data_IF_513075607075
#
_entry.id   IF_513075607075
#
_cell.length_a   1.000
_cell.length_b   1.000
_cell.length_c   1.000
_cell.angle_alpha   90.00
_cell.angle_beta   90.00
_cell.angle_gamma   90.00
#
_symmetry.space_group_name_H-M   'P 1'
#
loop_
_entity.id
_entity.type
_entity.pdbx_description
1 polymer ?
#
# COMPACT_ATOMS: atom_id res chain seq x y z
N UNK A 1 42.06 -3.84 46.02
CA UNK A 1 43.24 -4.08 46.10
C UNK A 1 42.61 -5.76 46.84
N UNK A 2 43.65 -6.89 46.18
CA UNK A 2 44.26 -6.81 45.20
C UNK A 2 44.45 -7.51 43.66
N UNK A 3 44.72 -7.12 42.78
CA UNK A 3 45.59 -8.12 41.80
C UNK A 3 45.26 -9.13 40.98
N UNK A 4 45.39 -9.49 40.02
CA UNK A 4 46.43 -8.63 38.84
C UNK A 4 47.45 -9.65 37.82
N UNK A 5 47.16 -9.21 36.24
CA UNK A 5 48.05 -9.52 35.22
C UNK A 5 47.04 -9.41 33.81
N UNK A 6 48.07 -8.62 33.33
CA UNK A 6 48.88 -8.89 32.44
C UNK A 6 48.27 -9.63 31.36
N UNK A 7 48.42 -9.75 29.93
CA UNK A 7 49.12 -8.99 28.97
C UNK A 7 49.08 -8.32 28.14
N UNK A 8 50.14 -7.43 27.29
CA UNK A 8 50.51 -6.67 26.09
C UNK A 8 49.94 -7.30 24.35
N UNK A 9 49.64 -6.04 23.75
CA UNK A 9 50.06 -6.05 22.19
C UNK A 9 49.24 -6.29 21.25
N UNK A 10 49.17 -5.79 19.67
CA UNK A 10 49.90 -5.18 19.10
C UNK A 10 49.41 -4.10 18.18
N UNK A 11 49.72 -2.95 17.83
CA UNK A 11 49.55 -1.69 16.72
C UNK A 11 49.95 -2.30 15.58
N UNK A 12 49.77 -1.93 14.06
CA UNK A 12 50.57 -2.00 12.98
C UNK A 12 50.39 -0.22 12.35
N UNK A 13 50.94 0.26 11.93
CA UNK A 13 50.59 1.31 10.78
C UNK A 13 50.94 0.72 9.46
N UNK A 14 50.43 1.29 8.56
CA UNK A 14 50.76 1.69 7.40
C UNK A 14 50.66 2.88 6.33
N UNK A 15 51.34 3.55 5.29
CA UNK A 15 51.07 4.81 5.27
C UNK A 15 51.28 4.42 3.52
N UNK A 16 50.51 5.99 2.77
CA UNK A 16 50.82 6.30 1.65
C UNK A 16 50.63 5.64 0.04
N UNK A 17 49.96 5.78 -0.80
CA UNK A 17 50.31 6.50 -1.57
C UNK A 17 49.37 7.64 -2.43
N UNK A 18 50.09 8.80 -2.76
CA UNK A 18 49.16 9.54 -3.96
C UNK A 18 49.85 9.18 -5.29
N UNK A 19 48.75 9.80 -6.48
CA UNK A 19 49.84 10.03 -8.11
C UNK A 19 48.12 10.92 -8.43
N UNK A 20 47.79 10.99 -9.11
CA UNK A 20 48.24 12.18 -10.61
C UNK A 20 48.23 10.97 -11.35
N UNK A 21 47.73 11.07 -12.93
CA UNK A 21 47.37 12.37 -13.71
C UNK A 21 46.72 12.00 -14.38
N UNK A 22 46.31 13.00 -15.92
CA UNK A 22 45.92 14.23 -16.00
C UNK A 22 45.06 14.54 -17.16
N UNK A 23 44.74 15.56 -17.25
CA UNK A 23 44.14 16.57 -18.08
C UNK A 23 42.93 16.47 -19.33
N UNK A 24 42.09 17.23 -19.95
CA UNK A 24 41.58 17.91 -21.12
C UNK A 24 42.02 18.19 -22.47
N UNK A 25 42.14 18.39 -23.47
CA UNK A 25 40.45 19.26 -24.02
C UNK A 25 40.01 18.97 -24.98
N UNK A 26 38.91 19.70 -25.28
CA UNK A 26 38.43 20.71 -26.94
C UNK A 26 38.91 20.38 -28.22
N UNK A 27 38.64 20.68 -29.29
CA UNK A 27 37.15 21.62 -29.53
C UNK A 27 36.92 21.75 -30.59
N UNK A 28 35.51 22.76 -31.41
CA UNK A 28 35.10 23.47 -31.92
C UNK A 28 34.74 23.19 -33.52
N UNK A 29 33.84 23.21 -34.48
CA UNK A 29 33.88 23.60 -35.84
C UNK A 29 32.76 24.39 -35.87
N UNK A 30 32.22 25.55 -36.16
CA UNK A 30 31.36 26.15 -37.12
C UNK A 30 31.97 26.54 -38.45
N UNK A 31 31.07 26.98 -39.10
CA UNK A 31 31.03 28.08 -40.53
C UNK A 31 30.17 26.64 -41.57
N UNK A 32 29.43 28.01 -42.57
CA UNK A 32 28.99 28.77 -42.64
C UNK A 32 27.37 28.99 -43.62
N UNK A 33 26.78 29.44 -43.71
CA UNK A 33 25.50 30.29 -44.18
C UNK A 33 25.83 30.25 -45.72
N UNK A 34 25.15 29.88 -46.33
CA UNK A 34 24.42 30.59 -47.92
C UNK A 34 23.53 30.12 -48.34
N UNK A 35 22.89 31.38 -49.01
CA UNK A 35 21.32 30.67 -49.30
C UNK A 35 21.04 31.31 -50.47
N UNK A 36 20.66 30.55 -51.80
CA UNK A 36 20.06 31.24 -53.40
C UNK A 36 19.80 30.22 -53.95
N UNK A 37 18.45 29.77 -54.45
CA UNK A 37 17.37 30.02 -55.54
C UNK A 37 17.40 28.76 -56.09
N UNK A 38 16.08 28.18 -55.97
CA UNK A 38 15.47 26.64 -56.49
C UNK A 38 15.53 27.09 -58.05
N UNK A 39 15.04 26.04 -59.15
CA UNK A 39 14.18 25.76 -59.98
C UNK A 39 13.83 24.19 -60.78
N UNK A 40 12.50 24.02 -60.03
CA UNK A 40 12.02 23.15 -60.89
C UNK A 40 11.82 21.74 -61.37
N UNK A 41 10.79 21.01 -61.02
CA UNK A 41 10.29 20.03 -61.93
C UNK A 41 10.99 18.37 -61.32
N UNK A 42 9.70 17.54 -61.21
CA UNK A 42 9.55 16.18 -61.41
C UNK A 42 10.43 15.61 -60.48
N UNK A 43 9.99 14.03 -59.96
CA UNK A 43 8.65 12.89 -60.31
C UNK A 43 8.42 12.21 -59.41
N UNK A 44 7.26 11.58 -59.42
CA UNK A 44 6.54 10.58 -58.45
C UNK A 44 7.61 9.74 -57.66
N UNK A 45 7.38 9.71 -56.05
CA UNK A 45 7.53 8.86 -55.26
C UNK A 45 6.59 8.09 -55.15
N UNK A 46 6.74 6.69 -54.38
CA UNK A 46 5.92 5.89 -54.19
C UNK A 46 6.25 5.64 -52.79
N UNK A 47 5.70 5.84 -51.61
CA UNK A 47 6.59 5.67 -50.29
C UNK A 47 5.55 4.23 -49.49
N UNK A 48 6.42 3.13 -49.63
CA UNK A 48 5.95 1.96 -49.17
C UNK A 48 6.62 1.79 -47.51
N UNK A 49 5.54 3.07 -46.65
CA UNK A 49 6.38 2.78 -45.52
C UNK A 49 6.08 1.45 -44.45
N UNK A 50 6.80 0.28 -44.44
CA UNK A 50 6.60 -0.81 -43.20
C UNK A 50 6.20 -0.32 -42.23
N UNK A 51 5.38 0.04 -41.74
CA UNK A 51 5.00 -0.55 -40.03
C UNK A 51 5.35 -1.73 -39.35
N UNK A 52 6.38 -1.40 -38.52
CA UNK A 52 7.33 -2.11 -37.19
C UNK A 52 5.82 -2.40 -36.16
N UNK A 53 5.92 -3.48 -36.33
CA UNK A 53 4.82 -3.92 -35.19
C UNK A 53 5.02 -3.97 -34.10
N UNK A 54 4.65 -3.34 -32.91
CA UNK A 54 5.59 -3.44 -31.23
C UNK A 54 4.96 -4.68 -31.00
N UNK A 55 5.31 -5.74 -29.60
CA UNK A 55 4.55 -6.88 -29.46
C UNK A 55 3.81 -6.32 -28.02
N UNK A 56 1.99 -6.46 -28.30
CA UNK A 56 1.22 -6.19 -27.52
C UNK A 56 1.21 -6.43 -26.11
N UNK A 57 1.46 -4.95 -25.66
CA UNK A 57 1.23 -4.93 -24.14
C UNK A 57 -0.37 -5.65 -23.58
N UNK A 58 -0.25 -6.33 -22.65
CA UNK A 58 -1.53 -6.91 -22.23
C UNK A 58 -2.05 -5.69 -21.22
N UNK A 59 -3.00 -5.08 -21.86
CA UNK A 59 -3.77 -4.01 -21.26
C UNK A 59 -5.58 -4.83 -21.11
N UNK A 60 -5.50 -5.70 -20.10
CA UNK A 60 -6.95 -6.02 -19.47
C UNK A 60 -7.51 -4.73 -19.04
N UNK A 61 -8.73 -4.45 -18.87
CA UNK A 61 -9.50 -3.24 -18.28
C UNK A 61 -9.10 -3.69 -17.06
N UNK A 62 -9.26 -3.32 -15.93
CA UNK A 62 -9.13 -3.28 -14.53
C UNK A 62 -11.45 -3.26 -14.42
N UNK A 63 -11.39 -4.91 -13.92
CA UNK A 63 -12.58 -5.49 -14.35
C UNK A 63 -13.46 -5.37 -12.82
N UNK A 64 -13.15 -4.18 -12.19
CA UNK A 64 -13.35 -3.50 -10.48
C UNK A 64 -15.47 -2.91 -11.67
N UNK A 65 -16.27 -3.76 -11.82
CA UNK A 65 -17.40 -3.67 -11.61
C UNK A 65 -17.88 -2.72 -10.55
N UNK A 66 -18.76 -1.81 -11.13
CA UNK A 66 -19.01 -0.82 -10.02
C UNK A 66 -20.01 -1.48 -8.84
N UNK A 67 -19.59 -1.65 -7.94
CA UNK A 67 -20.21 -2.10 -6.48
C UNK A 67 -21.28 -1.57 -6.05
N UNK A 68 -22.79 -2.22 -6.40
CA UNK A 68 -23.92 -1.92 -6.01
C UNK A 68 -24.38 -1.93 -4.95
N UNK A 69 -25.41 -1.29 -4.03
CA UNK A 69 -25.76 -1.53 -2.83
C UNK A 69 -26.38 -3.14 -2.55
N UNK A 70 -25.84 -3.47 -0.87
CA UNK A 70 -25.96 -4.27 -0.46
C UNK A 70 -26.80 -5.43 -0.92
N UNK A 71 -26.28 -6.71 -1.75
CA UNK A 71 -26.99 -7.96 -1.89
C UNK A 71 -26.22 -8.67 -1.25
N UNK A 72 -27.38 -9.49 -0.12
CA UNK A 72 -26.41 -10.43 0.40
C UNK A 72 -25.33 -11.56 -0.41
N UNK A 73 -25.16 -11.36 -1.56
CA UNK A 73 -23.98 -11.91 -2.29
C UNK A 73 -22.66 -11.23 -2.81
N UNK A 74 -22.92 -9.74 -1.99
CA UNK A 74 -21.38 -8.90 -2.75
C UNK A 74 -20.08 -10.01 -1.99
N UNK A 75 -19.19 -10.61 -3.20
CA UNK A 75 -18.08 -11.10 -2.52
C UNK A 75 -17.08 -10.41 -1.90
N UNK A 76 -16.72 -10.94 -0.59
CA UNK A 76 -16.29 -10.61 0.18
C UNK A 76 -14.58 -10.92 -0.19
N UNK A 77 -13.66 -9.61 -0.47
CA UNK A 77 -12.10 -9.71 -1.01
C UNK A 77 -11.22 -9.61 0.44
N UNK A 78 -10.59 -10.86 0.23
CA UNK A 78 -8.94 -10.89 0.87
C UNK A 78 -8.12 -9.70 0.49
N UNK A 79 -7.18 -8.75 1.17
CA UNK A 79 -6.29 -8.22 1.04
C UNK A 79 -5.55 -8.47 1.26
N UNK A 80 -4.24 -8.98 1.27
CA UNK A 80 -2.84 -9.54 1.83
C UNK A 80 -2.05 -8.34 2.29
N UNK A 81 -1.53 -8.22 3.70
CA UNK A 81 -0.59 -7.36 4.23
C UNK A 81 1.12 -7.64 3.98
N UNK A 82 1.56 -6.93 2.86
CA UNK A 82 2.97 -6.85 2.67
C UNK A 82 3.69 -5.81 2.93
N UNK A 83 4.17 -5.37 4.30
CA UNK A 83 5.43 -5.02 4.32
C UNK A 83 6.38 -4.65 4.04
N UNK A 84 6.83 -4.12 3.44
CA UNK A 84 8.42 -3.80 2.91
C UNK A 84 9.70 -3.47 3.63
N UNK A 85 9.31 -3.00 4.73
CA UNK A 85 10.49 -2.81 5.67
C UNK A 85 11.72 -3.48 5.98
N UNK A 86 12.40 -3.00 6.57
CA UNK A 86 14.11 -3.97 6.72
C UNK A 86 13.41 -5.36 7.91
N UNK A 87 12.71 -4.97 8.72
CA UNK A 87 12.33 -5.45 9.99
C UNK A 87 11.50 -6.37 9.49
N UNK A 88 10.76 -6.68 8.42
CA UNK A 88 9.92 -7.61 8.10
C UNK A 88 10.84 -8.43 7.20
N UNK A 89 12.39 -8.47 7.04
CA UNK A 89 12.83 -9.51 6.23
C UNK A 89 14.18 -9.72 6.28
N UNK A 90 14.74 -9.77 7.97
CA UNK A 90 16.38 -9.92 8.85
C UNK A 90 16.45 -11.04 8.37
N UNK A 91 17.49 -11.36 6.97
CA UNK A 91 18.26 -11.72 6.48
C UNK A 91 19.40 -11.07 5.50
N UNK A 92 20.45 -10.35 6.35
CA UNK A 92 21.54 -10.01 5.54
C UNK A 92 20.92 -8.31 4.76
N UNK A 93 21.88 -7.43 5.28
CA UNK A 93 21.96 -5.94 4.80
C UNK A 93 22.90 -5.82 4.25
N UNK A 94 22.81 -4.87 2.97
CA UNK A 94 23.32 -4.04 1.81
C UNK A 94 22.45 -4.85 0.13
N UNK A 95 21.63 -3.66 0.26
CA UNK A 95 20.91 -4.15 -1.40
C UNK A 95 19.20 -5.13 -0.43
N UNK A 96 18.35 -4.36 -0.04
CA UNK A 96 17.60 -4.88 -0.04
C UNK A 96 16.68 -5.88 -1.39
N UNK A 97 16.83 -7.27 -1.57
CA UNK A 97 16.84 -7.72 -2.49
C UNK A 97 15.24 -8.25 -2.71
N UNK A 98 14.11 -7.49 -3.51
CA UNK A 98 12.68 -7.38 -3.29
C UNK A 98 12.04 -8.65 -3.47
N UNK A 99 13.15 -9.61 -3.84
CA UNK A 99 12.49 -11.68 -4.01
C UNK A 99 12.04 -11.47 -2.87
N UNK A 100 12.22 -11.47 -1.45
CA UNK A 100 11.30 -12.12 -0.31
C UNK A 100 10.07 -11.47 -0.31
N UNK A 101 9.76 -9.96 -0.77
CA UNK A 101 8.79 -9.73 -0.48
C UNK A 101 7.49 -10.28 -1.65
N UNK A 102 8.29 -10.16 -2.82
CA UNK A 102 7.98 -10.51 -4.21
C UNK A 102 6.95 -12.43 -3.69
N UNK A 103 8.32 -12.77 -3.53
CA UNK A 103 7.85 -14.34 -2.70
C UNK A 103 6.67 -14.95 -1.55
N UNK A 104 6.73 -13.55 -1.17
CA UNK A 104 5.48 -13.51 -0.11
C UNK A 104 4.14 -12.85 -0.65
N UNK A 105 4.27 -12.57 -2.07
CA UNK A 105 3.30 -11.68 -2.21
C UNK A 105 2.75 -12.76 -3.62
N UNK A 106 3.26 -13.42 -4.37
CA UNK A 106 2.96 -14.88 -5.03
C UNK A 106 2.21 -15.81 -3.98
N UNK A 107 2.78 -16.15 -3.34
CA UNK A 107 2.16 -17.53 -1.76
C UNK A 107 0.90 -16.50 -1.56
N UNK A 108 1.04 -15.41 -1.40
CA UNK A 108 -0.42 -14.58 -0.74
C UNK A 108 -1.97 -14.95 -2.15
N UNK A 109 -1.54 -14.35 -3.16
CA UNK A 109 -1.83 -15.39 -4.47
C UNK A 109 -2.12 -16.70 -4.45
N UNK A 110 -1.31 -17.45 -4.62
CA UNK A 110 -1.31 -18.79 -4.31
C UNK A 110 -2.39 -19.32 -2.76
N UNK A 111 -2.61 -18.33 -1.94
CA UNK A 111 -3.23 -18.15 -0.75
C UNK A 111 -4.88 -18.07 -1.01
N UNK A 112 -5.20 -17.00 -2.31
CA UNK A 112 -6.37 -16.41 -2.38
C UNK A 112 -6.43 -15.36 -2.16
N UNK A 113 -5.63 -14.62 -2.07
CA UNK A 113 -5.46 -13.12 -2.01
C UNK A 113 -5.99 -12.35 -3.33
N UNK A 114 -7.08 -11.55 -3.14
CA UNK A 114 -7.80 -11.02 -4.31
C UNK A 114 -7.04 -9.29 -4.84
N UNK A 115 -6.38 -8.75 -3.16
CA UNK A 115 -6.08 -7.38 -3.73
C UNK A 115 -4.28 -7.70 -2.91
N UNK A 116 -3.19 -7.54 -3.55
CA UNK A 116 -1.96 -7.63 -2.03
C UNK A 116 -1.52 -5.91 -2.25
N UNK A 117 -1.71 -5.80 -0.27
CA UNK A 117 -1.63 -4.51 -0.27
C UNK A 117 0.22 -4.20 0.34
N UNK A 118 0.87 -3.31 0.04
CA UNK A 118 1.92 -2.73 -0.06
C UNK A 118 2.54 -1.49 0.80
N UNK A 119 3.04 -2.03 1.65
CA UNK A 119 3.57 -0.71 2.97
C UNK A 119 4.95 -0.39 2.89
N UNK A 120 5.24 0.46 2.86
CA UNK A 120 7.13 1.23 2.49
C UNK A 120 7.40 1.76 4.29
N UNK A 121 6.38 2.04 4.70
CA UNK A 121 5.95 2.90 5.79
C UNK A 121 6.08 1.70 6.97
N UNK A 122 5.95 1.92 8.33
CA UNK A 122 5.60 1.35 9.63
C UNK A 122 4.61 2.26 10.26
N UNK A 123 3.20 2.23 10.27
CA UNK A 123 1.87 2.61 10.77
C UNK A 123 2.02 2.44 12.11
N UNK A 124 3.00 1.78 12.99
CA UNK A 124 2.70 1.44 14.61
C UNK A 124 3.47 2.49 14.84
N UNK A 125 2.79 2.75 16.25
CA UNK A 125 3.32 3.48 17.45
C UNK A 125 5.00 3.60 17.40
N UNK A 126 5.90 4.36 17.74
CA UNK A 126 6.62 4.76 18.02
C UNK A 126 7.75 3.99 17.10
N UNK A 127 7.65 3.84 15.74
CA UNK A 127 8.11 3.88 14.17
C UNK A 127 8.84 4.66 13.99
N UNK A 128 10.27 4.85 13.33
CA UNK A 128 10.92 5.82 12.91
C UNK A 128 10.44 6.04 11.61
N UNK A 129 10.20 7.47 11.01
CA UNK A 129 9.58 7.90 9.92
C UNK A 129 10.62 7.79 8.76
N UNK A 130 10.68 7.24 7.62
CA UNK A 130 11.47 7.16 6.42
C UNK A 130 11.23 8.38 5.70
N UNK A 131 11.79 8.54 4.70
CA UNK A 131 11.85 9.56 3.43
C UNK A 131 11.36 9.03 2.47
N UNK A 132 11.00 9.97 1.57
CA UNK A 132 10.05 9.83 0.51
C UNK A 132 10.50 8.46 -0.37
N UNK A 133 11.74 9.27 -0.82
CA UNK A 133 13.10 8.18 -1.62
C UNK A 133 12.81 7.21 -0.60
N UNK A 134 13.51 6.59 0.77
CA UNK A 134 13.52 5.23 1.07
C UNK A 134 12.16 4.69 1.20
N UNK A 135 10.87 5.15 1.01
CA UNK A 135 9.60 4.25 0.59
C UNK A 135 9.21 4.10 -0.95
N UNK A 136 9.96 4.82 -1.52
CA UNK A 136 9.90 4.62 -2.92
C UNK A 136 10.65 3.69 -3.19
N UNK A 137 11.83 3.46 -2.95
CA UNK A 137 12.64 2.20 -2.94
C UNK A 137 12.49 1.14 -2.42
N UNK A 138 11.31 0.85 -1.36
CA UNK A 138 10.85 -0.45 -0.90
C UNK A 138 9.82 -0.75 -1.62
N UNK A 139 9.03 0.23 -1.94
CA UNK A 139 7.69 -0.23 -2.85
C UNK A 139 7.56 -0.30 -3.98
N UNK A 140 8.04 1.23 -4.84
CA UNK A 140 8.56 0.60 -6.33
C UNK A 140 8.50 -0.80 -7.00
N UNK A 141 9.94 -1.56 -6.78
CA UNK A 141 10.57 -2.38 -7.00
C UNK A 141 9.34 -3.78 -6.96
N UNK A 142 9.04 -3.58 -5.71
CA UNK A 142 7.97 -4.90 -5.61
C UNK A 142 6.44 -4.32 -6.33
N UNK A 143 6.13 -3.16 -6.72
CA UNK A 143 4.76 -2.93 -7.08
C UNK A 143 5.06 -3.51 -8.92
N UNK A 144 6.11 -3.08 -9.37
CA UNK A 144 5.96 -3.17 -10.64
C UNK A 144 6.75 -4.89 -11.01
N UNK A 145 7.04 -5.82 -10.05
CA UNK A 145 7.60 -7.28 -9.99
C UNK A 145 5.70 -8.18 -9.72
N UNK A 146 5.22 -7.93 -9.09
CA UNK A 146 3.91 -7.90 -8.83
C UNK A 146 2.91 -7.65 -9.73
N UNK A 147 2.90 -6.33 -10.73
CA UNK A 147 2.20 -6.20 -11.75
C UNK A 147 2.67 -7.07 -12.86
N UNK A 148 3.89 -7.24 -12.69
CA UNK A 148 4.57 -7.87 -14.37
C UNK A 148 3.89 -9.55 -14.07
N UNK A 149 3.85 -10.39 -12.73
CA UNK A 149 3.85 -11.85 -12.87
C UNK A 149 2.74 -12.17 -12.35
N UNK A 150 1.91 -11.13 -11.56
CA UNK A 150 0.92 -11.93 -10.68
C UNK A 150 -0.30 -11.28 -11.26
N UNK A 151 -1.79 -12.09 -11.37
CA UNK A 151 -3.07 -11.64 -11.89
C UNK A 151 -3.83 -11.26 -10.44
N UNK A 152 -3.27 -10.70 -9.94
CA UNK A 152 -4.07 -9.66 -8.46
C UNK A 152 -3.95 -8.04 -8.59
N UNK A 153 -5.04 -7.48 -8.16
CA UNK A 153 -5.12 -6.08 -7.86
C UNK A 153 -3.89 -5.88 -6.71
N UNK A 154 -3.73 -4.39 -6.67
CA UNK A 154 -2.18 -4.21 -6.09
C UNK A 154 -2.91 -2.88 -5.16
N UNK A 155 -2.71 -2.83 -4.10
CA UNK A 155 -2.81 -1.05 -3.05
C UNK A 155 -1.42 -0.89 -2.69
N UNK A 156 -1.36 0.28 -2.82
CA UNK A 156 -0.41 1.44 -1.99
C UNK A 156 -0.77 1.99 -0.36
N UNK A 157 -0.01 1.16 0.63
CA UNK A 157 -0.05 1.99 1.88
C UNK A 157 0.47 2.83 2.16
N UNK A 158 0.05 4.14 1.97
CA UNK A 158 0.60 5.13 2.04
C UNK A 158 0.07 6.45 1.91
N UNK A 159 0.33 7.65 2.68
CA UNK A 159 -0.11 8.63 2.88
C UNK A 159 0.49 9.93 1.96
N UNK A 160 1.38 9.61 0.96
CA UNK A 160 2.44 10.30 0.60
C UNK A 160 2.30 11.20 -0.66
N UNK A 161 1.93 12.13 -1.61
CA UNK A 161 1.37 12.12 -2.85
C UNK A 161 2.49 11.91 -3.88
N UNK A 162 3.62 11.78 -3.50
CA UNK A 162 4.63 11.45 -4.64
C UNK A 162 4.83 9.84 -4.81
N UNK A 163 4.60 9.21 -3.43
CA UNK A 163 4.78 7.35 -3.28
C UNK A 163 3.23 7.13 -4.16
N UNK A 164 1.77 7.97 -3.70
CA UNK A 164 0.51 7.56 -4.80
C UNK A 164 1.03 7.25 -5.96
N UNK A 165 1.94 8.65 -6.72
CA UNK A 165 1.75 8.79 -7.88
C UNK A 165 2.87 7.67 -8.46
N UNK A 166 4.13 7.55 -7.63
CA UNK A 166 5.00 6.34 -8.19
C UNK A 166 4.36 4.58 -8.41
N UNK A 167 3.36 4.44 -7.36
CA UNK A 167 2.96 3.69 -7.26
C UNK A 167 2.03 2.93 -8.06
N UNK A 168 0.94 4.09 -8.62
CA UNK A 168 0.13 3.98 -9.16
C UNK A 168 0.94 4.09 -11.00
N UNK A 169 2.05 4.47 -11.29
CA UNK A 169 2.56 4.63 -12.69
C UNK A 169 3.23 3.55 -12.64
N UNK A 170 3.46 2.57 -12.14
CA UNK A 170 4.37 0.86 -11.68
C UNK A 170 2.65 -0.07 -11.93
N UNK A 171 1.46 0.76 -11.51
CA UNK A 171 0.56 -0.32 -11.63
C UNK A 171 -0.06 -0.71 -10.66
N UNK A 172 -0.30 0.34 -9.36
CA UNK A 172 -0.86 0.08 -8.06
C UNK A 172 -2.37 0.82 -8.63
N UNK A 173 -3.55 -0.04 -8.31
CA UNK A 173 -5.03 -0.05 -8.81
C UNK A 173 -5.47 1.33 -7.65
N UNK A 174 -5.64 0.90 -6.31
CA UNK A 174 -5.75 1.51 -4.57
C UNK A 174 -4.78 1.92 -4.20
N UNK A 175 -5.32 3.09 -3.87
CA UNK A 175 -4.62 3.73 -2.37
C UNK A 175 -5.38 3.40 -1.45
N UNK A 176 -4.40 3.21 -0.38
CA UNK A 176 -4.98 2.90 0.98
C UNK A 176 -4.39 3.84 1.97
N UNK A 177 -5.06 5.14 2.20
CA UNK A 177 -4.26 6.35 3.19
C UNK A 177 -4.93 6.11 4.39
N UNK A 178 -3.75 5.85 5.54
CA UNK A 178 -4.44 6.13 6.75
C UNK A 178 -4.72 7.38 7.29
N UNK A 179 -4.41 8.36 6.76
CA UNK A 179 -4.77 9.81 6.99
C UNK A 179 -5.59 10.36 6.22
N UNK A 180 -6.49 9.27 5.24
CA UNK A 180 -8.04 9.77 4.33
C UNK A 180 -7.53 10.87 3.64
N UNK A 181 -7.00 11.15 2.44
CA UNK A 181 -6.60 12.17 1.97
C UNK A 181 -6.41 13.52 2.72
N UNK A 182 -5.63 13.51 4.00
CA UNK A 182 -5.59 15.20 4.67
C UNK A 182 -4.02 15.38 4.59
N UNK A 183 -3.37 14.95 4.08
CA UNK A 183 -2.00 15.60 4.16
C UNK A 183 -1.80 16.17 2.76
N UNK A 184 -1.63 17.36 2.84
CA UNK A 184 -1.26 18.32 1.73
C UNK A 184 -0.66 17.40 0.14
N UNK A 185 -1.62 18.04 -0.80
CA UNK A 185 -1.70 17.68 -2.22
C UNK A 185 -2.41 15.84 -2.40
N UNK A 186 -2.51 15.79 -1.36
CA UNK A 186 -2.78 14.06 -1.38
C UNK A 186 -4.21 13.97 -2.00
N UNK A 187 -5.19 14.96 -2.24
CA UNK A 187 -6.70 14.68 -2.79
C UNK A 187 -6.67 15.20 -4.07
N UNK A 188 -5.35 16.19 -4.45
CA UNK A 188 -5.13 16.69 -5.86
C UNK A 188 -4.82 15.63 -6.69
N UNK A 189 -3.87 14.81 -6.20
CA UNK A 189 -3.01 13.41 -6.91
C UNK A 189 -3.91 12.82 -6.67
N UNK A 190 -4.49 12.15 -5.50
CA UNK A 190 -5.65 11.07 -6.20
C UNK A 190 -6.87 10.83 -6.56
N UNK A 191 -7.35 12.38 -7.03
CA UNK A 191 -8.03 12.34 -8.13
C UNK A 191 -7.54 12.37 -9.76
N UNK A 192 -6.11 13.08 -9.89
CA UNK A 192 -5.57 12.83 -11.45
C UNK A 192 -4.75 11.73 -11.31
N UNK A 193 -4.89 10.76 -10.65
CA UNK A 193 -4.13 9.29 -10.58
C UNK A 193 -5.74 8.34 -10.65
N UNK A 194 -6.75 8.97 -10.70
CA UNK A 194 -7.71 8.61 -10.91
C UNK A 194 -8.49 6.83 -10.64
N UNK A 195 -7.74 6.53 -9.43
CA UNK A 195 -7.64 4.77 -8.88
C UNK A 195 -8.55 4.50 -7.66
N UNK A 196 -8.82 3.95 -7.26
CA UNK A 196 -9.51 3.25 -6.14
C UNK A 196 -8.78 3.99 -4.95
N UNK A 197 -9.74 4.60 -3.42
CA UNK A 197 -8.77 4.97 -2.60
C UNK A 197 -9.64 4.57 -1.24
N UNK A 198 -9.02 3.87 -0.56
CA UNK A 198 -9.42 3.64 0.83
C UNK A 198 -9.42 4.90 1.95
N UNK A 199 -10.23 4.99 2.76
CA UNK A 199 -10.41 6.38 3.72
C UNK A 199 -10.28 6.08 4.74
N UNK A 200 -9.19 5.74 5.30
CA UNK A 200 -9.19 5.45 7.16
C UNK A 200 -9.34 6.23 8.42
N UNK A 201 -10.20 6.03 9.33
CA UNK A 201 -10.30 6.71 10.52
C UNK A 201 -9.39 7.13 11.43
N UNK A 202 -8.27 7.76 11.96
CA UNK A 202 -7.29 7.74 12.89
C UNK A 202 -7.56 9.32 13.40
N UNK A 203 -7.41 9.52 14.93
CA UNK A 203 -7.61 9.96 15.45
C UNK A 203 -5.95 10.30 16.63
N UNK A 204 -5.48 11.66 16.38
CA UNK A 204 -3.72 11.64 16.18
C UNK A 204 -3.33 11.33 15.32
N UNK A 205 -1.89 11.08 15.85
CA UNK A 205 -1.16 10.70 14.78
C UNK A 205 -0.45 9.27 14.78
N UNK A 206 0.08 8.57 14.04
CA UNK A 206 0.38 6.98 14.63
C UNK A 206 1.13 6.98 15.81
N UNK A 207 1.93 7.95 16.21
CA UNK A 207 2.94 7.63 17.03
C UNK A 207 2.60 8.61 18.27
N UNK A 208 1.25 8.95 18.60
CA UNK A 208 1.08 9.36 19.81
C UNK A 208 -0.63 9.39 19.72
N UNK A 209 -1.21 8.73 19.36
CA UNK A 209 -2.51 7.96 19.01
C UNK A 209 -3.20 7.21 20.02
N UNK A 210 -2.42 6.46 20.90
CA UNK A 210 -2.76 5.76 22.15
C UNK A 210 -2.74 6.47 23.39
N UNK A 211 -1.42 7.23 23.68
CA UNK A 211 -1.50 7.91 24.87
C UNK A 211 -2.89 8.13 25.57
N UNK A 212 -3.66 9.43 25.02
CA UNK A 212 -4.96 9.18 25.54
C UNK A 212 -6.43 9.54 24.21
N UNK A 213 -6.94 8.24 23.82
CA UNK A 213 -7.75 8.61 22.73
C UNK A 213 -9.21 8.71 23.54
N UNK A 214 -9.70 9.71 23.39
CA UNK A 214 -11.32 9.65 24.20
C UNK A 214 -12.04 9.87 22.67
N UNK A 215 -13.58 9.38 23.12
CA UNK A 215 -14.74 9.65 22.11
C UNK A 215 -15.96 9.69 23.15
N UNK A 216 -16.64 10.41 22.75
CA UNK A 216 -18.11 9.99 23.70
C UNK A 216 -19.35 9.18 22.88
N UNK A 217 -19.07 8.69 21.36
CA UNK A 217 -19.26 7.68 20.87
C UNK A 217 -18.87 7.25 19.72
N UNK A 218 -17.48 6.68 19.74
CA UNK A 218 -16.78 6.04 18.63
C UNK A 218 -17.31 5.21 17.83
N UNK A 219 -18.40 5.23 17.19
CA UNK A 219 -19.51 4.66 16.43
C UNK A 219 -19.75 5.15 15.44
N UNK A 220 -20.40 6.73 16.35
CA UNK A 220 -20.64 7.66 15.50
C UNK A 220 -19.99 8.74 14.82
N UNK A 221 -19.13 9.08 15.83
CA UNK A 221 -18.36 10.12 15.59
C UNK A 221 -16.75 9.36 14.43
N UNK A 222 -16.74 8.13 14.26
CA UNK A 222 -15.90 7.25 13.42
C UNK A 222 -16.65 7.17 11.83
N UNK A 223 -18.37 7.65 12.21
CA UNK A 223 -19.19 7.27 10.63
C UNK A 223 -19.22 8.41 10.18
N UNK A 224 -19.22 9.96 10.96
CA UNK A 224 -19.32 10.73 10.80
C UNK A 224 -17.92 11.95 10.48
N UNK A 225 -17.12 11.03 10.49
CA UNK A 225 -15.62 11.82 10.32
C UNK A 225 -15.31 10.87 8.47
N UNK A 226 -15.83 9.67 8.55
CA UNK A 226 -15.46 9.06 7.41
C UNK A 226 -16.54 9.80 6.55
N UNK A 227 -17.92 9.94 6.57
CA UNK A 227 -18.85 10.53 5.75
C UNK A 227 -18.14 11.86 5.29
N UNK A 228 -17.72 12.78 6.54
CA UNK A 228 -17.32 13.64 5.89
C UNK A 228 -15.89 13.66 4.64
N UNK A 229 -15.08 12.55 5.33
CA UNK A 229 -13.68 12.72 4.14
C UNK A 229 -14.49 12.30 2.68
N UNK A 230 -15.48 10.99 2.87
CA UNK A 230 -16.25 10.99 1.47
C UNK A 230 -16.94 12.20 0.69
N UNK A 231 -17.77 13.07 1.61
CA UNK A 231 -17.94 14.09 0.95
C UNK A 231 -16.93 15.38 0.29
N UNK A 232 -16.21 15.25 1.12
CA UNK A 232 -15.02 16.37 0.48
C UNK A 232 -14.21 15.54 -0.55
N UNK A 233 -14.30 14.17 -0.69
CA UNK A 233 -13.45 13.52 -1.82
C UNK A 233 -14.71 14.11 -3.16
N UNK A 234 -16.08 13.62 -2.99
CA UNK A 234 -16.96 13.52 -4.13
C UNK A 234 -17.33 15.47 -4.52
N UNK A 235 -17.05 16.31 -3.49
CA UNK A 235 -16.57 17.73 -3.71
C UNK A 235 -15.33 17.91 -4.46
N UNK A 236 -14.07 17.82 -4.51
CA UNK A 236 -13.19 17.64 -5.07
C UNK A 236 -13.33 16.89 -6.10
N UNK A 237 -14.62 16.46 -7.04
CA UNK A 237 -14.48 15.36 -8.03
C UNK A 237 -14.26 14.21 -8.22
N UNK A 238 -13.81 13.42 -6.99
CA UNK A 238 -13.39 12.24 -6.85
C UNK A 238 -14.71 11.17 -6.37
N UNK A 239 -15.31 10.16 -7.53
CA UNK A 239 -16.56 9.52 -7.59
C UNK A 239 -16.52 8.64 -6.52
N UNK A 240 -17.84 8.46 -6.16
CA UNK A 240 -18.25 7.87 -4.88
C UNK A 240 -17.98 6.20 -5.37
N UNK A 241 -17.95 5.88 -6.53
CA UNK A 241 -17.61 4.23 -6.96
C UNK A 241 -16.24 3.58 -6.37
N UNK A 242 -15.73 4.95 -6.38
CA UNK A 242 -14.14 4.51 -6.13
C UNK A 242 -13.65 4.68 -4.53
N UNK A 243 -14.39 5.13 -4.09
CA UNK A 243 -14.13 5.03 -2.51
C UNK A 243 -14.51 4.14 -1.82
N UNK A 244 -13.66 3.69 -0.60
CA UNK A 244 -13.46 2.80 0.67
C UNK A 244 -13.46 3.48 1.87
N UNK A 245 -14.03 3.09 2.58
CA UNK A 245 -13.60 3.41 4.14
C UNK A 245 -13.67 2.21 5.12
N UNK A 246 -12.51 2.67 6.10
CA UNK A 246 -11.98 1.77 7.24
C UNK A 246 -12.33 2.51 8.28
N UNK A 247 -12.90 2.28 9.84
CA UNK A 247 -13.20 2.34 10.85
C UNK A 247 -11.67 2.82 11.39
N UNK A 248 -10.69 1.97 11.48
CA UNK A 248 -9.07 2.05 11.64
C UNK A 248 -9.17 1.45 12.89
N UNK A 249 -9.69 0.45 12.87
CA UNK A 249 -9.25 -0.73 14.42
C UNK A 249 -7.66 -0.70 14.68
N UNK A 250 -7.65 -0.16 16.16
CA UNK A 250 -6.44 -0.52 17.08
C UNK A 250 -5.64 1.19 16.25
N UNK A 251 -6.38 2.18 15.06
CA UNK A 251 -5.70 3.87 15.18
C UNK A 251 -6.33 4.74 16.06
N UNK A 252 -5.59 4.85 17.55
CA UNK A 252 -6.75 5.89 18.02
C UNK A 252 -7.58 5.33 18.68
N UNK A 253 -7.89 3.93 19.78
CA UNK A 253 -8.69 3.50 19.71
C UNK A 253 -8.28 2.67 20.98
N UNK A 254 -9.05 2.73 22.54
CA UNK A 254 -9.09 1.83 23.28
C UNK A 254 -9.54 0.11 22.95
N UNK A 255 -9.26 -0.71 23.87
CA UNK A 255 -9.82 -1.78 23.39
C UNK A 255 -11.70 -2.35 23.80
N UNK A 256 -12.00 -1.25 24.45
CA UNK A 256 -13.43 -0.94 24.50
C UNK A 256 -14.02 0.03 22.99
N UNK A 257 -13.31 0.61 22.80
CA UNK A 257 -13.61 1.70 21.53
C UNK A 257 -13.80 0.59 20.26
N UNK A 258 -12.51 -0.15 20.28
CA UNK A 258 -12.69 -1.44 19.25
C UNK A 258 -13.55 -2.30 19.17
N UNK A 259 -13.94 -2.73 20.03
CA UNK A 259 -15.14 -3.65 20.78
C UNK A 259 -16.39 -3.30 20.26
N UNK A 260 -16.69 -2.04 20.45
CA UNK A 260 -18.37 -0.96 19.76
C UNK A 260 -18.45 -1.02 18.60
N UNK A 261 -17.09 -0.73 17.75
CA UNK A 261 -16.96 -0.56 16.30
C UNK A 261 -16.98 -1.85 15.61
N UNK A 262 -16.27 -2.77 16.04
CA UNK A 262 -17.13 -4.37 15.88
C UNK A 262 -18.33 -5.09 16.04
N UNK A 263 -19.04 -4.70 17.02
CA UNK A 263 -19.97 -5.19 17.38
C UNK A 263 -21.10 -4.08 16.11
N UNK A 264 -20.82 -2.52 16.32
CA UNK A 264 -21.70 -1.90 15.40
C UNK A 264 -21.36 -1.91 13.70
N UNK A 265 -20.29 -2.39 13.57
CA UNK A 265 -19.48 -2.21 12.27
C UNK A 265 -20.58 -1.91 10.90
N UNK A 266 -21.89 -2.49 11.14
CA UNK A 266 -22.85 -2.27 9.92
C UNK A 266 -23.43 -0.93 9.88
N UNK A 267 -23.25 -0.02 10.59
CA UNK A 267 -23.24 1.13 10.93
C UNK A 267 -22.35 2.19 9.57
N UNK A 268 -21.05 1.49 9.46
CA UNK A 268 -20.29 1.87 8.15
C UNK A 268 -21.06 1.18 7.20
N UNK A 269 -21.07 0.10 7.26
CA UNK A 269 -21.96 -1.01 5.80
C UNK A 269 -23.38 -0.13 5.11
N UNK A 270 -24.20 -0.31 6.01
CA UNK A 270 -25.47 0.36 5.75
C UNK A 270 -25.17 2.13 4.86
N UNK A 271 -24.07 2.50 5.29
CA UNK A 271 -23.88 3.61 4.02
C UNK A 271 -23.80 3.17 2.62
N UNK A 272 -23.70 2.31 2.07
CA UNK A 272 -23.94 1.51 1.01
C UNK A 272 -22.38 1.50 0.62
N UNK A 273 -21.06 2.53 1.42
CA UNK A 273 -19.83 2.32 0.96
C UNK A 273 -19.08 1.17 1.03
N UNK A 274 -17.96 0.55 0.61
CA UNK A 274 -17.43 -0.29 0.62
C UNK A 274 -16.72 -0.15 1.87
N UNK A 275 -16.74 -1.37 3.05
CA UNK A 275 -15.62 -0.92 4.37
C UNK A 275 -15.05 -2.15 3.84
N UNK A 276 -14.03 -1.48 4.38
CA UNK A 276 -12.56 -2.37 4.79
C UNK A 276 -12.42 -2.74 6.40
N UNK A 277 -12.06 -3.60 6.13
CA UNK A 277 -11.65 -4.21 8.04
C UNK A 277 -10.31 -5.06 8.37
N UNK A 278 -9.54 -3.75 9.08
CA UNK A 278 -8.10 -4.30 9.07
C UNK A 278 -8.08 -5.15 10.64
N UNK A 279 -8.14 -6.30 11.28
CA UNK A 279 -8.24 -6.36 12.50
C UNK A 279 -7.03 -7.44 12.86
N UNK A 280 -6.47 -7.89 11.78
CA UNK A 280 -5.58 -9.41 11.86
C UNK A 280 -4.21 -8.97 12.97
N UNK A 281 -4.05 -9.83 13.70
CA UNK A 281 -3.21 -9.71 14.65
C UNK A 281 -2.60 -8.45 15.95
N UNK A 282 -3.75 -7.32 15.79
CA UNK A 282 -3.90 -6.28 16.64
C UNK A 282 -4.09 -6.23 18.00
N UNK A 283 -3.96 -5.20 18.95
CA UNK A 283 -3.15 -5.60 19.98
C UNK A 283 -4.62 -5.62 20.86
N UNK A 284 -5.56 -5.04 20.24
CA UNK A 284 -6.70 -6.31 20.42
C UNK A 284 -7.24 -7.42 21.06
N UNK A 285 -6.52 -8.21 20.09
CA UNK A 285 -6.64 -9.51 19.73
C UNK A 285 -5.51 -10.30 21.01
N UNK A 286 -4.91 -9.75 21.40
CA UNK A 286 -3.67 -9.98 22.01
C UNK A 286 -4.09 -9.69 23.65
N UNK A 287 -4.84 -8.70 23.46
CA UNK A 287 -5.50 -8.66 25.30
C UNK A 287 -6.47 -9.14 25.44
N UNK A 288 -7.53 -9.89 24.38
CA UNK A 288 -8.71 -10.45 24.91
C UNK A 288 -8.31 -11.87 25.20
N UNK A 289 -7.23 -12.35 24.15
CA UNK A 289 -6.52 -13.97 24.44
C UNK A 289 -5.77 -14.05 25.30
N UNK A 290 -4.90 -13.40 26.46
CA UNK A 290 -3.58 -13.05 27.04
C UNK A 290 -2.63 -13.31 25.96
N UNK A 291 -2.50 -13.14 24.64
CA UNK A 291 -1.51 -13.53 23.44
C UNK A 291 -0.47 -12.72 22.73
N UNK A 292 0.77 -12.90 23.15
CA UNK A 292 2.03 -12.65 21.92
C UNK A 292 1.06 -12.72 20.23
N UNK A 293 1.96 -11.57 19.64
CA UNK A 293 1.27 -11.33 18.15
C UNK A 293 0.78 -12.83 17.20
N UNK A 294 2.42 -13.76 17.62
CA UNK A 294 2.23 -14.62 16.77
C UNK A 294 1.04 -16.05 17.20
N UNK A 295 0.63 -15.87 18.12
CA UNK A 295 -0.20 -16.68 18.79
C UNK A 295 -1.99 -15.70 18.39
N UNK A 296 -1.91 -15.09 17.52
CA UNK A 296 -3.40 -14.31 17.62
C UNK A 296 -3.89 -14.95 16.03
N UNK A 297 -3.84 -15.99 15.76
CA UNK A 297 -4.35 -16.60 14.69
C UNK A 297 -5.76 -16.72 14.63
N UNK A 298 -6.10 -17.90 15.74
CA UNK A 298 -7.64 -17.98 15.60
C UNK A 298 -8.18 -16.47 16.03
N UNK A 299 -7.92 -15.79 16.79
CA UNK A 299 -8.83 -14.54 16.98
C UNK A 299 -8.54 -13.83 15.94
N UNK A 300 -7.50 -13.66 15.09
CA UNK A 300 -7.97 -12.36 13.75
C UNK A 300 -9.00 -13.21 13.06
N UNK A 301 -8.87 -14.34 13.07
CA UNK A 301 -9.80 -15.25 11.66
C UNK A 301 -11.41 -14.97 12.45
N UNK A 302 -11.94 -14.96 14.03
CA UNK A 302 -13.12 -14.94 14.43
C UNK A 302 -13.52 -13.36 14.07
N UNK A 303 -12.29 -12.59 14.69
CA UNK A 303 -12.73 -10.97 14.27
C UNK A 303 -13.05 -10.74 12.80
N UNK A 304 -12.30 -11.25 11.72
CA UNK A 304 -12.75 -10.89 10.11
C UNK A 304 -13.96 -11.43 9.69
N UNK A 305 -14.41 -13.03 10.81
CA UNK A 305 -16.05 -13.05 10.45
C UNK A 305 -16.73 -12.52 11.56
N UNK A 306 -16.91 -11.95 12.06
CA UNK A 306 -17.61 -10.94 12.82
C UNK A 306 -17.45 -9.86 11.77
N UNK A 307 -16.39 -9.14 11.32
CA UNK A 307 -16.48 -7.90 9.90
C UNK A 307 -17.11 -8.63 9.20
N UNK A 308 -17.34 -9.25 8.78
CA UNK A 308 -17.61 -9.72 7.58
C UNK A 308 -19.50 -9.94 7.33
N UNK A 309 -19.92 -10.51 8.61
CA UNK A 309 -20.97 -10.64 8.94
C UNK A 309 -21.73 -9.39 9.75
N UNK A 310 -20.86 -8.53 9.61
CA UNK A 310 -21.49 -7.21 9.86
C UNK A 310 -21.34 -6.22 8.22
N UNK A 311 -21.30 -6.87 7.42
CA UNK A 311 -21.37 -5.93 6.04
C UNK A 311 -19.31 -5.76 5.73
N UNK A 312 -18.45 -5.88 6.22
CA UNK A 312 -17.65 -5.97 5.68
C UNK A 312 -17.25 -6.27 4.01
N UNK A 313 -16.95 -5.64 3.16
CA UNK A 313 -16.72 -6.29 1.34
C UNK A 313 -15.43 -6.45 1.81
N UNK A 314 -14.02 -6.10 2.52
CA UNK A 314 -12.68 -5.98 2.33
C UNK A 314 -11.99 -6.10 3.47
N UNK A 315 -11.41 -7.64 3.64
CA UNK A 315 -10.48 -8.15 4.74
C UNK A 315 -9.21 -8.21 4.85
N UNK A 316 -8.55 -6.92 5.64
CA UNK A 316 -7.06 -6.81 5.34
C UNK A 316 -6.55 -7.62 6.50
N UNK A 317 -5.34 -8.64 5.93
CA UNK A 317 -5.26 -9.56 6.84
C UNK A 317 -3.95 -10.25 6.67
N UNK A 318 -3.08 -10.51 7.50
CA UNK A 318 -1.46 -11.32 7.01
C UNK A 318 -1.76 -12.74 6.61
N UNK A 319 -2.46 -13.44 7.39
CA UNK A 319 -2.55 -14.70 7.38
C UNK A 319 -4.06 -15.06 6.23
N UNK A 320 -3.48 -15.34 4.90
CA UNK A 320 -4.23 -15.39 3.79
C UNK A 320 -5.07 -16.66 3.68
N UNK A 321 -4.68 -17.52 3.56
CA UNK A 321 -5.08 -19.17 3.54
C UNK A 321 -6.42 -19.10 4.49
N UNK A 322 -5.85 -19.26 6.18
CA UNK A 322 -6.85 -19.24 6.90
C UNK A 322 -8.05 -18.65 6.73
N UNK A 323 -7.51 -16.93 6.57
CA UNK A 323 -9.12 -16.22 6.29
C UNK A 323 -9.80 -16.44 5.57
N UNK A 324 -9.18 -17.13 4.05
CA UNK A 324 -9.96 -17.44 2.77
C UNK A 324 -10.76 -18.57 3.11
N UNK A 325 -10.18 -19.67 3.40
CA UNK A 325 -10.74 -20.87 4.35
C UNK A 325 -12.35 -20.56 4.86
N UNK A 326 -11.84 -19.82 6.15
CA UNK A 326 -13.15 -19.18 6.84
C UNK A 326 -14.17 -18.66 5.97
N UNK A 327 -14.02 -17.74 5.19
CA UNK A 327 -14.87 -16.80 4.10
C UNK A 327 -15.62 -17.81 3.43
N UNK A 328 -15.12 -19.12 2.70
CA UNK A 328 -15.61 -20.33 2.18
C UNK A 328 -16.89 -21.00 2.93
N UNK A 329 -16.31 -21.67 3.93
CA UNK A 329 -17.39 -21.52 5.18
C UNK A 329 -18.57 -20.44 5.29
N UNK A 330 -18.22 -19.25 5.43
CA UNK A 330 -19.07 -18.16 5.66
C UNK A 330 -20.24 -18.26 4.32
N UNK A 331 -19.66 -18.04 3.23
CA UNK A 331 -20.35 -18.43 1.93
C UNK A 331 -21.23 -19.65 2.12
N UNK A 332 -20.89 -20.64 1.94
CA UNK A 332 -21.14 -21.48 2.12
C UNK A 332 -22.70 -21.95 2.72
N UNK A 333 -22.73 -20.84 3.88
CA UNK A 333 -23.82 -20.74 4.71
C UNK A 333 -25.26 -19.84 4.52
N UNK A 334 -24.47 -19.15 3.82
CA UNK A 334 -25.36 -17.68 3.65
C UNK A 334 -25.85 -18.39 2.05
N UNK A 335 -26.05 -19.25 1.36
CA UNK A 335 -26.85 -19.60 0.35
C UNK A 335 -28.03 -20.63 1.08
N UNK A 336 -28.19 -20.65 2.39
CA UNK A 336 -29.53 -21.72 3.21
C UNK A 336 -30.14 -20.27 3.73
#
# INVERSE_FOLDING_TARGET
MPSGSFVRTKKADFRHRKRESSEYPNSKGLLTNSCSQVPEKATTEVSLHRTIETPGIYRKEPNLQAMQPHSPTTPIRIMGILNVTPDSFSDGGLFLRPGAAISRARRMVEEGAHIIDVGGESTRPGAASVSVQQELDRTVPVIEAIRAEMPVSISIDTSRPQVMEEAVSKGAEIINDVRALRTEGAMEMAHGLGVSICLMHMQGEPSSMQETPRYEDVVEEVRDFLLARVAACEEYGIPRHRLWIDPGFGFGKTLRHNLRLLAHLNRLADTGIPVLAGLSRKSMIGTILDKPVEQRLFGSIAAALIAATKGATILRVHDVRPTVDAMKVLNAVSDF
#
